data_IF_658189896826
#
_entry.id   IF_658189896826
#
_cell.length_a   1.000
_cell.length_b   1.000
_cell.length_c   1.000
_cell.angle_alpha   90.00
_cell.angle_beta   90.00
_cell.angle_gamma   90.00
#
_symmetry.space_group_name_H-M   'P 1'
#
loop_
_entity.id
_entity.type
_entity.pdbx_description
1 polymer ?
#
# COMPACT_ATOMS: atom_id res chain seq x y z
N UNK A 1 16.23 20.89 -25.66
CA UNK A 1 15.96 20.26 -24.00
C UNK A 1 15.53 21.28 -23.22
N UNK A 2 14.70 22.21 -23.72
CA UNK A 2 13.18 23.18 -22.88
C UNK A 2 12.00 21.81 -22.72
N UNK A 3 11.61 21.22 -23.98
CA UNK A 3 10.33 20.47 -23.54
C UNK A 3 10.48 19.43 -22.90
N UNK A 4 11.68 18.86 -22.95
CA UNK A 4 11.88 17.70 -22.01
C UNK A 4 11.72 17.60 -20.60
N UNK A 5 12.61 18.87 -20.34
CA UNK A 5 12.61 19.54 -19.05
C UNK A 5 11.07 19.38 -18.33
N UNK A 6 11.06 20.39 -19.32
CA UNK A 6 9.04 20.24 -18.79
C UNK A 6 8.24 19.37 -18.53
N UNK A 7 7.93 18.45 -19.36
CA UNK A 7 7.05 16.82 -19.29
C UNK A 7 8.03 16.11 -18.21
N UNK A 8 9.56 16.69 -17.77
CA UNK A 8 9.75 15.56 -16.67
C UNK A 8 9.61 15.98 -15.43
N UNK A 9 9.75 17.57 -15.31
CA UNK A 9 8.84 18.47 -14.55
C UNK A 9 7.53 18.06 -14.16
N UNK A 10 6.18 18.00 -15.34
CA UNK A 10 4.84 17.32 -15.02
C UNK A 10 4.95 16.15 -14.51
N UNK A 11 5.52 15.56 -14.94
CA UNK A 11 5.88 13.97 -14.53
C UNK A 11 5.81 13.44 -13.20
N UNK A 12 6.84 14.39 -12.65
CA UNK A 12 7.39 14.16 -11.38
C UNK A 12 5.93 14.88 -10.05
N UNK A 13 5.54 15.67 -10.71
CA UNK A 13 4.19 16.56 -10.20
C UNK A 13 3.09 15.69 -10.00
N UNK A 14 2.81 15.04 -10.97
CA UNK A 14 1.78 14.31 -11.26
C UNK A 14 1.99 12.50 -10.32
N UNK A 15 3.30 12.34 -10.31
CA UNK A 15 3.48 11.17 -9.40
C UNK A 15 3.60 11.74 -7.68
N UNK A 16 4.06 12.40 -7.44
CA UNK A 16 4.17 13.20 -6.27
C UNK A 16 2.91 13.44 -5.84
N UNK A 17 1.81 14.07 -6.36
CA UNK A 17 0.46 14.10 -6.14
C UNK A 17 -0.25 12.69 -5.71
N UNK A 18 0.02 11.51 -7.05
CA UNK A 18 -0.60 10.11 -6.81
C UNK A 18 0.57 9.56 -5.37
N UNK A 19 1.35 9.96 -5.06
CA UNK A 19 1.54 9.40 -3.57
C UNK A 19 1.46 9.91 -2.70
N UNK A 20 0.83 11.52 -2.76
CA UNK A 20 0.03 12.04 -1.38
C UNK A 20 -1.12 11.70 -1.25
N UNK A 21 -1.83 11.67 -2.24
CA UNK A 21 -3.11 10.48 -2.17
C UNK A 21 -3.27 9.24 -1.69
N UNK A 22 -2.36 8.43 -2.13
CA UNK A 22 -2.05 7.37 -1.87
C UNK A 22 -1.77 7.05 0.34
N UNK A 23 -0.82 7.92 0.05
CA UNK A 23 -0.40 8.26 1.59
C UNK A 23 -1.73 8.56 2.69
N UNK A 24 -2.66 9.66 2.23
CA UNK A 24 -3.50 10.13 2.79
C UNK A 24 -4.75 9.21 3.25
N UNK A 25 -4.99 8.21 2.08
CA UNK A 25 -6.21 7.18 2.01
C UNK A 25 -5.29 6.24 3.10
N UNK A 26 -4.10 5.91 3.25
CA UNK A 26 -3.32 4.77 3.96
C UNK A 26 -3.62 5.11 5.47
N UNK A 27 -3.63 6.50 5.80
CA UNK A 27 -3.79 6.97 7.26
C UNK A 27 -5.15 7.22 7.52
N UNK A 28 -5.77 7.73 7.08
CA UNK A 28 -7.02 7.65 6.86
C UNK A 28 -7.98 5.96 7.62
N UNK A 29 -7.29 4.47 6.50
CA UNK A 29 -7.62 3.36 6.54
C UNK A 29 -7.52 2.83 8.19
N UNK A 30 -6.34 3.68 8.40
CA UNK A 30 -5.78 2.74 9.93
C UNK A 30 -6.33 3.70 10.67
N UNK A 31 -6.69 5.10 10.38
CA UNK A 31 -7.93 5.92 11.32
C UNK A 31 -9.08 5.56 11.46
N UNK A 32 -9.53 4.69 10.59
CA UNK A 32 -10.67 3.74 10.77
C UNK A 32 -10.84 2.49 11.48
N UNK A 33 -9.37 1.98 11.89
CA UNK A 33 -8.91 0.66 12.32
C UNK A 33 -9.01 -0.18 11.33
N UNK A 34 -8.60 -0.11 10.50
CA UNK A 34 -8.89 -1.05 9.10
C UNK A 34 -7.43 -0.98 8.73
N UNK A 35 -6.87 -2.00 9.84
CA UNK A 35 -5.59 -2.84 10.66
C UNK A 35 -5.52 -4.05 10.51
N UNK A 36 -4.74 -5.29 10.78
CA UNK A 36 -4.33 -6.16 10.57
C UNK A 36 -3.60 -6.53 11.28
N UNK A 37 -3.69 -7.61 12.84
CA UNK A 37 -3.05 -7.62 13.46
C UNK A 37 -0.92 -8.33 12.71
N UNK A 38 0.27 -8.20 13.10
CA UNK A 38 0.90 -8.08 12.35
C UNK A 38 1.40 -9.65 12.79
N UNK A 39 0.97 -10.38 13.40
CA UNK A 39 1.64 -11.96 13.76
C UNK A 39 0.42 -12.54 12.79
N UNK A 40 -0.57 -12.52 12.62
CA UNK A 40 -1.78 -12.74 11.50
C UNK A 40 -0.75 -12.62 9.85
N UNK A 41 -0.55 -11.22 9.76
CA UNK A 41 0.15 -11.33 8.63
C UNK A 41 1.53 -12.47 8.16
N UNK A 42 2.34 -12.17 9.57
CA UNK A 42 3.30 -13.36 9.77
C UNK A 42 2.71 -14.95 9.59
N UNK A 43 1.99 -14.97 10.37
CA UNK A 43 1.70 -16.94 10.12
C UNK A 43 1.01 -17.36 8.79
N UNK A 44 0.25 -16.26 8.29
CA UNK A 44 0.16 -15.92 6.95
C UNK A 44 0.88 -16.79 5.82
N UNK A 45 2.44 -15.52 5.70
CA UNK A 45 3.45 -14.91 5.08
C UNK A 45 4.18 -16.75 5.05
N UNK A 46 3.96 -17.03 6.25
CA UNK A 46 4.75 -18.11 6.87
C UNK A 46 4.65 -19.31 5.91
N UNK A 47 3.39 -19.48 6.20
CA UNK A 47 2.41 -20.54 5.36
C UNK A 47 2.81 -21.19 3.86
N UNK A 48 2.70 -20.18 3.36
CA UNK A 48 2.55 -19.87 1.61
C UNK A 48 3.79 -20.99 1.08
N UNK A 49 3.48 -21.23 0.02
CA UNK A 49 4.12 -23.00 -0.20
C UNK A 49 4.27 -24.00 0.29
N UNK A 50 3.59 -24.53 1.50
CA UNK A 50 3.06 -24.96 2.61
C UNK A 50 1.89 -26.48 2.64
N UNK A 51 1.78 -27.26 2.70
CA UNK A 51 0.68 -27.86 2.66
C UNK A 51 -0.99 -27.45 3.76
N UNK A 52 -0.22 -26.34 4.31
CA UNK A 52 -0.84 -25.87 5.60
C UNK A 52 -0.92 -24.16 5.04
N UNK A 53 -1.23 -23.94 3.66
CA UNK A 53 -0.78 -22.29 3.69
C UNK A 53 -2.37 -21.81 3.67
N UNK A 54 -2.84 -20.76 4.86
CA UNK A 54 -3.23 -19.84 5.05
C UNK A 54 -3.97 -18.93 4.41
N UNK A 55 -5.54 -18.06 4.62
CA UNK A 55 -6.06 -17.22 3.61
C UNK A 55 -5.40 -15.58 4.34
N UNK A 56 -5.62 -15.05 3.15
CA UNK A 56 -5.12 -13.63 3.51
C UNK A 56 -6.04 -13.52 4.78
N UNK A 57 -4.96 -12.77 5.59
CA UNK A 57 -6.08 -11.87 7.58
C UNK A 57 -6.35 -10.68 6.69
N UNK A 58 -8.00 -10.94 6.77
CA UNK A 58 -8.82 -9.38 6.17
C UNK A 58 -8.71 -8.47 7.70
N UNK A 59 -8.62 -7.46 7.76
CA UNK A 59 -8.57 -5.96 8.14
C UNK A 59 -10.32 -6.31 8.54
N UNK A 60 -10.70 -7.01 10.02
CA UNK A 60 -11.68 -7.18 10.91
C UNK A 60 -12.83 -6.07 10.72
N UNK A 61 -13.86 -6.08 10.59
CA UNK A 61 -14.92 -5.37 10.13
C UNK A 61 -15.23 -4.05 11.06
#
# INVERSE_FOLDING_TARGET
>A
MINQALSEYIDKQNLQQERWKQTLAAMESAAQGKVVDASEVHNWLSSWGTEKEQDAPGSGK
#
